data_IF_578034963406
#
_entry.id   IF_578034963406
#
_cell.length_a   1.000
_cell.length_b   1.000
_cell.length_c   1.000
_cell.angle_alpha   90.00
_cell.angle_beta   90.00
_cell.angle_gamma   90.00
#
_symmetry.space_group_name_H-M   'P 1'
#
loop_
_entity.id
_entity.type
_entity.pdbx_description
1 polymer ?
#
# COMPACT_ATOMS: atom_id res chain seq x y z
N UNK A 1 -23.37 -18.46 6.93
CA UNK A 1 -21.82 -17.61 6.89
C UNK A 1 -21.35 -18.20 8.03
N UNK A 2 -20.33 -19.41 7.15
CA UNK A 2 -19.37 -19.43 8.26
C UNK A 2 -17.93 -18.33 8.03
N UNK A 3 -18.05 -17.92 8.96
CA UNK A 3 -16.41 -16.64 9.59
C UNK A 3 -15.55 -17.83 9.77
N UNK A 4 -14.56 -17.53 8.27
CA UNK A 4 -13.13 -17.97 8.34
C UNK A 4 -12.44 -17.47 9.43
N UNK A 5 -11.62 -17.76 10.44
CA UNK A 5 -10.60 -17.20 11.05
C UNK A 5 -9.40 -16.81 9.61
N UNK A 6 -8.88 -15.35 9.83
CA UNK A 6 -7.57 -14.79 9.12
C UNK A 6 -7.03 -15.23 9.26
N UNK A 7 -5.68 -16.13 8.15
CA UNK A 7 -4.61 -16.51 7.60
C UNK A 7 -3.46 -16.19 8.61
N UNK A 8 -2.61 -16.51 9.58
CA UNK A 8 -1.42 -16.18 9.72
C UNK A 8 -0.31 -16.28 8.91
N UNK A 9 0.57 -16.02 9.44
CA UNK A 9 1.75 -15.88 8.78
C UNK A 9 2.23 -17.35 8.62
N UNK A 10 2.13 -18.20 9.52
CA UNK A 10 2.56 -19.30 9.59
C UNK A 10 1.74 -20.41 8.47
N UNK A 11 0.18 -20.06 8.18
CA UNK A 11 -0.65 -20.45 7.51
C UNK A 11 -0.27 -20.21 6.33
N UNK A 12 0.29 -18.53 6.27
CA UNK A 12 0.51 -18.84 4.27
C UNK A 12 2.10 -19.59 4.22
N UNK A 13 2.80 -19.48 4.68
CA UNK A 13 4.19 -20.23 5.03
C UNK A 13 3.73 -22.05 4.60
N UNK A 14 3.05 -22.49 5.22
CA UNK A 14 2.30 -23.87 5.35
C UNK A 14 1.67 -23.76 4.04
N UNK A 15 1.01 -22.98 3.29
CA UNK A 15 0.22 -23.34 1.93
C UNK A 15 1.14 -22.99 1.00
N UNK A 16 2.41 -21.75 0.84
CA UNK A 16 3.43 -21.68 -0.03
C UNK A 16 4.19 -23.36 -0.26
N UNK A 17 4.34 -23.95 1.01
CA UNK A 17 5.26 -25.40 1.26
C UNK A 17 4.70 -26.30 0.73
N UNK A 18 3.27 -26.59 1.04
CA UNK A 18 2.44 -27.58 0.34
C UNK A 18 2.41 -27.00 -1.22
N UNK A 19 2.33 -26.08 -1.84
CA UNK A 19 2.30 -25.67 -3.25
C UNK A 19 3.45 -26.04 -3.91
N UNK A 20 4.58 -25.77 -3.44
CA UNK A 20 5.79 -25.90 -3.73
C UNK A 20 6.23 -27.52 -4.41
N UNK A 21 5.69 -28.33 -2.97
CA UNK A 21 6.02 -29.56 -3.17
C UNK A 21 5.18 -30.27 -4.05
N UNK A 22 4.02 -30.08 -4.34
CA UNK A 22 3.17 -30.74 -5.25
C UNK A 22 3.18 -30.18 -6.33
N UNK A 23 4.35 -28.87 -6.91
CA UNK A 23 4.40 -28.52 -7.94
C UNK A 23 5.71 -29.54 -8.23
N UNK A 24 6.85 -29.50 -7.66
CA UNK A 24 7.98 -30.22 -7.79
C UNK A 24 7.95 -31.54 -8.25
N UNK A 25 6.14 -32.08 -7.39
CA UNK A 25 5.96 -33.72 -7.89
C UNK A 25 5.29 -33.71 -8.67
N UNK A 26 4.45 -32.77 -9.55
CA UNK A 26 3.78 -32.52 -10.84
C UNK A 26 5.02 -32.94 -11.94
N UNK A 27 6.12 -31.70 -11.82
CA UNK A 27 7.28 -32.17 -12.68
C UNK A 27 8.47 -33.58 -12.58
N UNK A 28 7.55 -34.13 -11.92
CA UNK A 28 8.40 -35.54 -11.85
C UNK A 28 9.49 -35.37 -10.78
N UNK A 29 9.96 -34.85 -10.00
CA UNK A 29 11.01 -34.36 -9.07
C UNK A 29 10.46 -34.39 -7.41
N UNK A 30 11.34 -34.52 -6.43
CA UNK A 30 11.23 -34.71 -5.05
C UNK A 30 11.75 -33.31 -4.99
N UNK A 31 10.94 -32.34 -3.55
CA UNK A 31 11.33 -31.01 -3.63
C UNK A 31 13.26 -31.19 -2.88
N UNK A 32 13.70 -30.14 -2.97
CA UNK A 32 14.91 -29.81 -2.47
C UNK A 32 15.16 -29.97 -1.73
N UNK A 33 14.08 -29.96 -0.15
CA UNK A 33 14.14 -30.50 1.30
C UNK A 33 14.22 -32.11 1.52
N UNK A 34 14.06 -32.32 0.44
CA UNK A 34 13.62 -34.01 0.53
C UNK A 34 14.66 -34.68 0.00
N UNK A 35 15.60 -34.26 -1.33
CA UNK A 35 16.34 -34.66 -1.83
C UNK A 35 17.59 -35.32 -0.87
N UNK A 36 17.70 -36.80 -1.54
CA UNK A 36 19.07 -36.91 -0.35
C UNK A 36 20.65 -36.69 -0.84
N UNK A 37 20.35 -36.44 -2.51
CA UNK A 37 21.77 -35.92 -3.07
C UNK A 37 21.37 -34.40 -3.82
N UNK A 38 22.52 -34.09 -4.15
CA UNK A 38 22.68 -32.28 -4.12
C UNK A 38 22.05 -32.20 -5.38
N UNK A 39 21.88 -33.12 -6.36
CA UNK A 39 21.80 -33.30 -7.99
C UNK A 39 19.81 -32.99 -8.14
N UNK A 40 19.53 -33.12 -6.90
CA UNK A 40 17.89 -34.27 -7.05
C UNK A 40 17.82 -35.01 -7.34
N UNK A 41 16.79 -35.50 -6.46
CA UNK A 41 16.41 -36.57 -7.16
C UNK A 41 14.66 -36.79 -7.51
N UNK A 42 14.58 -37.52 -8.56
CA UNK A 42 12.91 -37.98 -9.56
C UNK A 42 12.27 -38.58 -8.77
N UNK A 43 11.18 -37.79 -8.85
CA UNK A 43 9.98 -38.59 -7.94
C UNK A 43 9.29 -39.41 -9.28
N UNK A 44 9.14 -40.65 -8.17
CA UNK A 44 8.48 -41.90 -8.82
C UNK A 44 6.92 -42.29 -7.66
N UNK A 45 6.11 -42.47 -8.40
CA UNK A 45 4.60 -42.17 -7.81
C UNK A 45 4.53 -43.78 -7.34
N UNK A 46 5.46 -44.79 -8.28
CA UNK A 46 5.18 -46.19 -8.09
C UNK A 46 6.39 -46.93 -6.91
N UNK A 47 6.85 -45.55 -6.51
CA UNK A 47 8.05 -46.34 -5.66
C UNK A 47 7.35 -45.77 -4.11
N UNK A 48 6.89 -46.68 -3.31
CA UNK A 48 6.21 -46.83 -1.90
C UNK A 48 6.99 -46.29 -0.73
N UNK A 49 8.77 -45.75 -0.66
CA UNK A 49 9.51 -45.54 0.01
C UNK A 49 9.55 -43.85 -0.24
N UNK A 50 9.09 -43.33 -1.55
CA UNK A 50 9.54 -41.97 -2.18
C UNK A 50 7.94 -41.61 -1.52
N UNK A 51 6.85 -42.53 -1.86
CA UNK A 51 5.71 -41.84 -1.58
C UNK A 51 5.33 -41.61 0.00
N UNK A 52 5.98 -42.40 0.88
CA UNK A 52 5.89 -42.19 1.75
C UNK A 52 6.63 -41.16 2.54
N UNK A 53 7.95 -40.90 2.16
CA UNK A 53 8.84 -39.81 2.45
C UNK A 53 7.92 -38.19 2.23
N UNK A 54 7.06 -38.05 0.69
CA UNK A 54 6.33 -36.80 0.34
C UNK A 54 5.15 -36.65 1.92
N UNK A 55 4.28 -38.29 1.84
CA UNK A 55 2.97 -37.61 2.53
C UNK A 55 3.79 -37.51 4.24
N UNK A 56 4.72 -37.86 4.60
CA UNK A 56 5.09 -37.68 5.47
C UNK A 56 6.01 -35.88 5.67
N UNK A 57 6.20 -35.32 4.67
CA UNK A 57 6.47 -34.02 4.72
C UNK A 57 5.45 -33.01 4.59
N UNK A 58 4.12 -33.61 3.39
CA UNK A 58 2.88 -32.98 3.91
C UNK A 58 2.55 -32.34 5.21
N UNK A 59 2.42 -33.82 6.19
CA UNK A 59 1.57 -33.93 7.36
C UNK A 59 2.66 -33.00 8.25
N UNK A 60 3.98 -33.09 8.09
CA UNK A 60 5.07 -31.94 8.86
C UNK A 60 4.51 -30.63 8.41
N UNK A 61 4.36 -30.00 7.48
CA UNK A 61 4.31 -29.00 6.87
C UNK A 61 2.86 -28.41 7.14
N UNK A 62 2.22 -29.76 7.41
CA UNK A 62 0.29 -29.23 7.96
C UNK A 62 0.59 -28.87 9.09
N UNK A 63 1.48 -29.69 9.95
CA UNK A 63 1.66 -29.35 11.49
C UNK A 63 1.65 -28.30 11.98
N UNK A 64 2.26 -27.09 11.11
CA UNK A 64 3.08 -25.93 11.65
C UNK A 64 2.24 -24.83 11.34
N UNK A 65 0.80 -24.88 10.27
CA UNK A 65 0.17 -24.20 9.71
C UNK A 65 -1.16 -24.80 9.48
N UNK A 66 -2.23 -23.98 9.02
CA UNK A 66 -3.59 -24.35 8.69
C UNK A 66 -3.77 -24.26 7.45
N UNK A 67 -3.10 -24.56 6.27
CA UNK A 67 -3.72 -24.39 4.96
C UNK A 67 -5.26 -24.43 5.05
N UNK A 68 -5.99 -24.76 5.57
CA UNK A 68 -7.45 -24.25 5.51
C UNK A 68 -8.21 -23.24 5.93
N UNK A 69 -7.33 -22.07 6.45
CA UNK A 69 -7.52 -20.85 6.67
C UNK A 69 -7.17 -20.06 5.69
N UNK A 70 -6.31 -20.14 5.36
CA UNK A 70 -6.00 -19.47 3.91
C UNK A 70 -6.58 -20.02 2.25
N UNK A 71 -6.93 -21.44 2.36
CA UNK A 71 -8.23 -21.43 1.64
C UNK A 71 -9.44 -21.11 1.56
N UNK A 72 -9.94 -21.26 2.41
CA UNK A 72 -10.81 -20.61 3.03
C UNK A 72 -11.49 -19.35 2.91
N UNK A 73 -10.19 -18.61 3.57
CA UNK A 73 -10.14 -17.03 3.52
C UNK A 73 -10.68 -16.34 1.89
N UNK A 74 -9.35 -17.15 0.97
CA UNK A 74 -9.25 -17.14 -0.50
C UNK A 74 -10.92 -16.70 -0.90
N UNK A 75 -11.48 -18.12 -0.80
CA UNK A 75 -12.84 -18.07 -0.96
C UNK A 75 -14.20 -17.63 -0.84
N UNK A 76 -13.85 -16.81 0.37
CA UNK A 76 -14.71 -15.96 0.66
C UNK A 76 -14.32 -14.43 0.19
N UNK A 77 -13.03 -14.31 -0.05
CA UNK A 77 -12.80 -12.89 -0.65
C UNK A 77 -13.07 -13.04 -2.32
N UNK A 78 -13.37 -14.32 -3.13
CA UNK A 78 -13.66 -14.98 -4.29
C UNK A 78 -15.05 -14.52 -4.05
N UNK A 79 -16.06 -14.67 -3.38
CA UNK A 79 -17.23 -14.75 -3.42
C UNK A 79 -18.07 -13.60 -3.34
N UNK A 80 -18.80 -13.29 -4.57
CA UNK A 80 -19.29 -11.84 -5.01
C UNK A 80 -19.90 -11.48 -3.78
N UNK A 81 -20.91 -11.97 -3.13
CA UNK A 81 -21.44 -11.87 -1.81
C UNK A 81 -20.01 -10.94 -0.80
N UNK A 82 -19.45 -11.10 -0.52
CA UNK A 82 -18.02 -10.33 -0.04
C UNK A 82 -17.78 -8.97 -0.50
N UNK A 83 -18.41 -8.65 -1.81
CA UNK A 83 -17.90 -7.16 -2.28
C UNK A 83 -16.65 -6.49 -2.11
N UNK A 84 -16.00 -7.44 -1.59
CA UNK A 84 -14.18 -7.25 -1.95
C UNK A 84 -13.93 -6.81 -3.27
N UNK A 85 -13.99 -7.77 -3.93
CA UNK A 85 -13.31 -7.74 -5.66
C UNK A 85 -14.76 -7.79 -6.46
N UNK A 86 -14.08 -6.93 -7.41
CA UNK A 86 -15.00 -6.94 -8.41
C UNK A 86 -15.45 -8.18 -8.99
N UNK A 87 -17.38 -8.76 -9.23
CA UNK A 87 -17.67 -9.61 -9.33
C UNK A 87 -17.17 -10.13 -10.64
N UNK A 88 -17.29 -9.04 -11.82
CA UNK A 88 -17.11 -9.72 -13.00
C UNK A 88 -15.69 -9.29 -14.20
N UNK A 89 -14.48 -9.14 -12.95
CA UNK A 89 -13.55 -9.33 -13.57
C UNK A 89 -12.38 -10.27 -13.86
N UNK A 90 -11.68 -10.83 -14.50
CA UNK A 90 -11.02 -11.43 -14.80
C UNK A 90 -9.67 -11.88 -13.80
N UNK A 91 -9.83 -10.23 -12.96
CA UNK A 91 -8.34 -10.38 -12.19
C UNK A 91 -8.83 -9.76 -10.87
N UNK A 92 -8.02 -9.80 -10.19
CA UNK A 92 -8.05 -9.76 -9.04
C UNK A 92 -8.16 -8.23 -8.31
N UNK A 93 -9.49 -7.92 -8.87
CA UNK A 93 -9.58 -5.93 -8.93
C UNK A 93 -10.55 -5.86 -7.32
N UNK A 94 -10.01 -4.58 -6.82
CA UNK A 94 -11.18 -4.67 -5.87
C UNK A 94 -12.51 -3.81 -6.31
N UNK A 95 -13.31 -4.35 -5.78
CA UNK A 95 -14.91 -3.90 -6.01
C UNK A 95 -14.96 -1.77 -6.30
N UNK A 96 -15.34 -1.83 -7.49
CA UNK A 96 -15.67 -0.20 -8.01
C UNK A 96 -16.36 0.46 -6.64
N UNK A 97 -17.26 0.00 -5.53
CA UNK A 97 -17.34 0.51 -4.32
C UNK A 97 -16.24 1.19 -3.13
N UNK A 98 -15.49 0.01 -3.24
CA UNK A 98 -14.04 0.32 -2.71
C UNK A 98 -13.34 1.01 -3.04
N UNK A 99 -13.16 1.13 -4.32
CA UNK A 99 -12.24 2.45 -5.25
C UNK A 99 -12.62 3.51 -4.72
N UNK A 100 -13.89 3.86 -4.76
CA UNK A 100 -14.66 4.88 -4.94
C UNK A 100 -14.38 6.01 -3.33
N UNK A 101 -14.75 4.35 -2.33
CA UNK A 101 -14.47 4.74 -1.11
C UNK A 101 -12.93 5.16 -0.98
N UNK A 102 -11.92 4.72 -1.34
CA UNK A 102 -10.58 5.28 -1.24
C UNK A 102 -10.31 6.39 -1.87
N UNK A 103 -11.13 6.94 -3.24
CA UNK A 103 -10.85 7.92 -4.02
C UNK A 103 -11.35 9.15 -3.21
N UNK A 104 -12.80 8.52 -2.25
CA UNK A 104 -13.26 9.86 -1.60
C UNK A 104 -12.42 10.38 -0.70
N UNK A 105 -12.11 9.00 0.48
CA UNK A 105 -10.98 9.64 1.38
C UNK A 105 -10.19 10.39 1.03
N UNK A 106 -9.14 10.18 0.38
CA UNK A 106 -7.52 10.80 -0.24
C UNK A 106 -8.32 12.36 -0.48
N UNK A 107 -9.42 12.57 -1.04
CA UNK A 107 -10.27 13.93 -1.48
C UNK A 107 -10.11 14.45 0.06
N UNK A 108 -10.99 13.74 0.44
CA UNK A 108 -11.56 14.30 1.94
C UNK A 108 -9.92 15.13 2.56
N UNK A 109 -9.23 14.04 2.45
CA UNK A 109 -7.48 14.09 2.95
C UNK A 109 -6.99 15.49 2.05
N UNK A 110 -7.26 15.66 1.08
CA UNK A 110 -6.81 16.37 0.26
C UNK A 110 -7.41 17.55 0.95
N UNK A 111 -8.60 18.10 0.73
CA UNK A 111 -9.05 19.01 1.07
C UNK A 111 -9.19 20.03 2.68
N UNK A 112 -8.35 18.86 3.47
CA UNK A 112 -8.20 19.39 4.72
C UNK A 112 -7.05 20.02 4.98
N UNK A 113 -6.95 21.00 5.48
CA UNK A 113 -5.81 22.08 6.42
C UNK A 113 -5.32 21.42 7.28
N UNK A 114 -3.92 21.41 6.77
CA UNK A 114 -2.46 21.22 7.71
C UNK A 114 -1.80 22.47 8.11
N UNK A 115 -1.16 22.42 9.06
CA UNK A 115 -0.18 23.34 9.55
C UNK A 115 1.24 23.04 8.75
N UNK A 116 1.90 23.86 8.14
CA UNK A 116 3.27 24.10 7.13
C UNK A 116 4.08 23.66 8.78
N UNK A 117 4.18 22.30 8.80
CA UNK A 117 5.83 21.98 9.37
C UNK A 117 6.47 21.43 8.85
N UNK A 118 6.81 21.42 7.58
CA UNK A 118 8.57 21.19 6.96
C UNK A 118 8.69 21.75 6.10
N UNK A 119 9.49 21.81 5.19
CA UNK A 119 10.02 21.95 3.56
C UNK A 119 9.47 20.58 2.51
N UNK A 120 9.06 20.94 1.71
CA UNK A 120 8.55 19.50 1.38
C UNK A 120 7.11 18.93 0.94
N UNK A 121 6.57 19.95 1.89
CA UNK A 121 4.69 19.69 2.06
C UNK A 121 4.53 20.37 1.17
N UNK A 122 4.61 21.56 0.64
CA UNK A 122 3.86 22.54 -0.64
C UNK A 122 4.70 22.38 -1.92
N UNK A 123 3.64 21.93 -2.83
CA UNK A 123 3.61 21.82 -4.07
C UNK A 123 2.81 23.12 -4.83
N UNK A 124 3.51 23.57 -6.39
CA UNK A 124 2.92 24.24 -7.46
C UNK A 124 1.33 24.35 -7.38
N UNK A 125 0.32 24.89 -7.13
CA UNK A 125 -1.05 24.68 -7.07
C UNK A 125 -1.93 24.44 -5.70
N UNK A 126 -1.06 24.19 -4.79
CA UNK A 126 -1.45 24.12 -3.18
C UNK A 126 -2.02 25.25 -2.83
N UNK A 127 -3.65 25.16 -1.81
CA UNK A 127 -3.70 26.45 -1.17
C UNK A 127 -3.02 27.14 0.02
N UNK A 128 -2.59 27.86 0.15
CA UNK A 128 -1.86 28.64 1.29
C UNK A 128 -2.90 29.39 1.84
N UNK A 129 -2.76 29.46 3.44
CA UNK A 129 -4.04 30.23 3.90
C UNK A 129 -3.02 31.02 5.43
N UNK A 130 -2.80 32.35 5.55
CA UNK A 130 -1.96 32.83 6.66
C UNK A 130 -2.21 34.30 6.75
N UNK A 131 -1.59 34.78 7.97
CA UNK A 131 -1.80 36.65 8.47
C UNK A 131 0.07 37.18 7.68
N UNK A 132 -0.07 38.19 7.09
CA UNK A 132 1.04 39.10 6.75
C UNK A 132 0.71 40.40 6.84
N UNK A 133 1.05 40.89 7.68
CA UNK A 133 1.19 42.55 7.93
C UNK A 133 -0.39 42.44 8.79
N UNK A 134 -0.89 41.78 9.01
CA UNK A 134 -1.91 42.07 10.05
C UNK A 134 -3.11 41.45 9.44
N UNK A 135 -2.97 41.32 8.06
CA UNK A 135 -4.10 40.68 7.12
C UNK A 135 -4.25 39.37 6.56
N UNK A 136 -5.19 38.57 7.13
CA UNK A 136 -5.42 37.34 6.46
C UNK A 136 -5.68 37.24 4.98
N UNK A 137 -4.92 36.18 4.16
CA UNK A 137 -4.45 36.06 3.03
C UNK A 137 -4.73 34.43 2.49
N UNK A 138 -5.72 34.18 1.78
CA UNK A 138 -5.57 32.95 1.07
C UNK A 138 -5.33 32.95 -0.46
N UNK A 139 -4.15 32.06 -0.53
CA UNK A 139 -3.92 32.17 -2.10
C UNK A 139 -3.39 31.02 -2.90
N UNK A 140 -2.84 30.97 -4.31
CA UNK A 140 -2.72 29.22 -4.74
C UNK A 140 -0.64 29.76 -4.54
N UNK A 141 -0.27 28.62 -4.45
CA UNK A 141 1.63 28.80 -4.67
C UNK A 141 1.63 28.59 -6.24
N UNK A 142 2.18 29.09 -6.66
CA UNK A 142 2.38 29.49 -8.17
C UNK A 142 3.63 28.97 -8.49
N UNK A 143 4.64 28.99 -7.31
CA UNK A 143 5.89 28.31 -7.96
C UNK A 143 6.31 27.56 -6.43
N UNK A 144 7.23 26.84 -6.39
CA UNK A 144 8.07 26.76 -5.44
C UNK A 144 9.69 25.99 -5.76
N UNK A 145 10.68 27.12 -5.45
CA UNK A 145 11.90 26.48 -5.87
C UNK A 145 12.97 26.37 -4.58
N UNK A 146 13.46 25.03 -5.01
CA UNK A 146 14.25 24.40 -4.27
C UNK A 146 13.37 23.70 -2.64
N UNK A 147 12.47 22.91 -3.61
CA UNK A 147 11.74 22.27 -2.90
C UNK A 147 12.23 21.16 -1.74
N UNK A 148 12.33 20.80 -0.60
CA UNK A 148 12.59 20.22 0.35
C UNK A 148 13.58 20.55 1.04
N UNK A 149 14.43 21.86 0.73
CA UNK A 149 15.49 22.04 1.39
C UNK A 149 15.46 22.87 2.68
N UNK A 150 16.07 23.46 3.14
CA UNK A 150 16.23 25.08 4.23
C UNK A 150 16.31 25.98 3.40
N UNK A 151 16.49 26.09 1.98
CA UNK A 151 15.96 27.20 1.27
C UNK A 151 14.72 27.23 0.24
N UNK A 152 13.78 26.07 0.32
CA UNK A 152 12.61 26.49 -0.28
C UNK A 152 11.88 27.29 -0.56
N UNK A 153 11.88 28.47 -1.13
CA UNK A 153 10.99 29.13 -1.54
C UNK A 153 9.54 29.10 -2.37
N UNK A 154 8.82 29.87 -1.52
CA UNK A 154 6.91 29.06 -1.81
C UNK A 154 6.74 30.48 -2.55
N UNK A 155 6.72 30.91 -3.69
CA UNK A 155 6.28 31.93 -4.68
C UNK A 155 4.60 31.92 -4.62
N UNK A 156 4.04 32.96 -4.20
CA UNK A 156 2.48 33.12 -4.64
C UNK A 156 1.93 34.27 -5.55
N UNK A 157 3.07 35.65 -5.76
CA UNK A 157 2.47 36.18 -6.83
C UNK A 157 3.87 36.91 -7.37
N UNK A 158 4.45 35.97 -7.93
CA UNK A 158 5.44 36.30 -8.98
C UNK A 158 5.55 38.01 -9.70
N UNK A 159 4.42 38.11 -10.19
CA UNK A 159 4.60 39.66 -10.47
C UNK A 159 4.89 40.51 -9.54
N UNK A 160 4.54 40.64 -7.90
CA UNK A 160 4.52 41.31 -6.86
C UNK A 160 5.93 40.75 -5.74
N UNK A 161 6.56 40.17 -6.62
CA UNK A 161 8.00 39.09 -5.88
C UNK A 161 7.49 38.98 -4.25
N UNK A 162 6.23 38.61 -4.58
CA UNK A 162 6.04 38.00 -3.14
C UNK A 162 6.08 36.12 -2.90
N UNK A 163 6.54 36.11 -2.03
CA UNK A 163 6.69 34.52 -1.39
C UNK A 163 7.43 34.48 0.22
N UNK A 164 7.47 33.46 0.58
CA UNK A 164 8.29 33.41 1.86
C UNK A 164 9.29 32.05 1.44
N UNK A 165 10.15 31.92 2.58
CA UNK A 165 11.25 30.64 2.60
C UNK A 165 10.19 29.56 3.89
N UNK A 166 10.34 28.77 3.45
CA UNK A 166 9.18 27.63 4.05
C UNK A 166 9.90 27.51 5.70
N UNK A 167 11.36 27.49 5.64
CA UNK A 167 12.09 27.10 7.23
C UNK A 167 11.71 27.82 7.79
N UNK A 168 11.75 29.23 7.56
CA UNK A 168 11.84 30.84 8.41
C UNK A 168 9.98 30.53 8.66
N UNK A 169 9.30 30.58 8.09
CA UNK A 169 7.69 30.15 8.86
C UNK A 169 7.52 28.93 9.43
N UNK A 170 8.52 27.47 9.85
CA UNK A 170 8.70 26.89 10.71
C UNK A 170 9.05 27.23 11.89
N UNK A 171 10.23 27.99 11.56
CA UNK A 171 11.07 28.69 12.66
C UNK A 171 10.52 29.49 13.31
N UNK A 172 9.26 30.40 12.87
CA UNK A 172 8.51 31.38 13.60
C UNK A 172 9.80 32.79 13.17
N UNK A 173 10.16 32.76 12.20
CA UNK A 173 11.20 34.00 11.95
C UNK A 173 10.29 34.91 10.46
N UNK A 174 9.88 34.23 10.16
CA UNK A 174 9.55 34.62 8.55
C UNK A 174 7.85 35.18 9.40
N UNK A 175 7.73 36.84 8.01
CA UNK A 175 6.52 37.64 8.63
C UNK A 175 5.24 36.89 8.47
N UNK A 176 4.86 35.42 7.56
CA UNK A 176 4.24 35.12 7.34
C UNK A 176 4.05 34.24 8.50
N UNK A 177 2.51 34.20 9.35
CA UNK A 177 2.46 33.65 10.77
C UNK A 177 0.72 32.90 9.99
N UNK A 178 0.91 31.45 10.81
CA UNK A 178 -0.14 30.61 10.66
C UNK A 178 -0.46 29.67 9.17
N UNK A 179 0.68 30.07 8.82
CA UNK A 179 0.51 28.96 7.39
C UNK A 179 -0.33 27.64 7.55
N UNK A 180 -1.11 27.58 7.09
CA UNK A 180 -1.82 26.64 6.70
C UNK A 180 -1.67 26.23 5.20
N UNK A 181 -1.74 24.57 4.51
CA UNK A 181 -1.61 24.52 3.46
C UNK A 181 -2.90 23.31 3.29
N UNK A 182 -3.46 23.97 2.08
CA UNK A 182 -4.50 22.56 1.66
C UNK A 182 -4.09 21.89 -0.18
N UNK A 183 -4.10 20.76 -0.46
CA UNK A 183 -3.66 20.41 -1.82
C UNK A 183 -4.29 21.22 -2.61
N UNK A 184 -3.83 21.54 -3.72
CA UNK A 184 -4.36 22.28 -4.76
C UNK A 184 -4.97 21.01 -5.91
N UNK A 185 -5.13 20.10 -5.46
CA UNK A 185 -5.35 18.49 -6.72
C UNK A 185 -6.97 18.42 -6.02
N UNK A 186 -7.58 18.76 -4.92
CA UNK A 186 -8.87 18.57 -4.51
C UNK A 186 -9.95 19.83 -4.99
N UNK A 187 -9.77 19.95 -5.94
CA UNK A 187 -10.60 20.94 -6.73
C UNK A 187 -10.80 21.96 -7.90
N UNK A 188 -10.95 20.42 -8.42
CA UNK A 188 -10.78 20.66 -10.35
C UNK A 188 -12.31 20.43 -10.79
N UNK A 189 -13.23 21.85 -10.34
CA UNK A 189 -14.23 21.58 -11.07
C UNK A 189 -15.22 22.85 -10.31
N UNK A 190 -14.80 24.11 -11.20
CA UNK A 190 -15.57 25.13 -11.00
C UNK A 190 -16.90 25.70 -12.10
#
# INVERSE_FOLDING_TARGET
MLLAAKASEEDLKCADQIVYTMEAIERGHLPDEMCLVELGEAFNVEDPIQCQRVVRHLLDVVSKGSIGRAVLGMRQLFDPRSGVLAPDSDVLELHPRLVQALHGAQQEKANEWSVLAAPGQIKPGDFLSFTVGGKPLCVKAKDVLFAGTDREEVIYRRRRNQYFITAMVVAGTSSHKGVLVRSGAAGGAQ
#
